data_IF_184826493985
#
_entry.id   IF_184826493985
#
_cell.length_a   1.000
_cell.length_b   1.000
_cell.length_c   1.000
_cell.angle_alpha   90.00
_cell.angle_beta   90.00
_cell.angle_gamma   90.00
#
_symmetry.space_group_name_H-M   'P 1'
#
loop_
_entity.id
_entity.type
_entity.pdbx_description
1 polymer ?
#
# COMPACT_ATOMS: atom_id res chain seq x y z
N UNK A 1 -5.51 -2.55 -11.92
CA UNK A 1 -6.40 -3.48 -10.79
C UNK A 1 -7.98 -3.53 -11.41
N UNK A 2 -8.80 -4.65 -11.34
CA UNK A 2 -10.55 -4.86 -11.53
C UNK A 2 -10.72 -4.73 -10.65
N UNK A 3 -12.06 -3.82 -10.64
CA UNK A 3 -13.19 -3.70 -9.80
C UNK A 3 -14.38 -4.25 -10.00
N UNK A 4 -14.45 -5.02 -9.01
CA UNK A 4 -15.57 -6.20 -8.83
C UNK A 4 -16.60 -5.99 -7.99
N UNK A 5 -18.08 -6.06 -7.74
CA UNK A 5 -19.04 -5.76 -6.60
C UNK A 5 -18.88 -7.33 -6.07
N UNK A 6 -19.25 -7.83 -5.01
CA UNK A 6 -19.78 -8.81 -3.95
C UNK A 6 -19.99 -9.90 -5.42
N UNK A 7 -21.09 -10.20 -5.76
CA UNK A 7 -22.22 -10.84 -6.30
C UNK A 7 -20.94 -10.70 -7.65
N UNK A 8 -20.59 -9.89 -8.60
CA UNK A 8 -19.74 -10.48 -9.99
C UNK A 8 -18.67 -10.79 -9.22
N UNK A 9 -17.88 -11.02 -8.02
CA UNK A 9 -16.50 -11.64 -7.73
C UNK A 9 -17.31 -13.31 -7.68
N UNK A 10 -18.12 -13.10 -7.20
CA UNK A 10 -18.60 -14.79 -6.57
C UNK A 10 -19.09 -15.62 -8.03
N UNK A 11 -19.69 -14.93 -8.88
CA UNK A 11 -20.13 -15.90 -9.95
C UNK A 11 -19.39 -16.24 -11.03
N UNK A 12 -17.65 -15.04 -11.00
CA UNK A 12 -16.28 -15.12 -11.81
C UNK A 12 -15.11 -15.43 -10.87
N UNK A 13 -15.52 -16.67 -9.87
CA UNK A 13 -14.49 -16.43 -8.69
C UNK A 13 -13.30 -17.17 -9.40
N UNK A 14 -13.16 -17.92 -9.85
CA UNK A 14 -12.47 -19.00 -11.03
C UNK A 14 -11.80 -18.26 -11.74
N UNK A 15 -12.31 -17.23 -12.61
CA UNK A 15 -11.25 -16.33 -13.45
C UNK A 15 -10.69 -15.58 -12.71
N UNK A 16 -10.98 -15.39 -11.28
CA UNK A 16 -10.39 -13.60 -10.83
C UNK A 16 -9.08 -14.42 -10.26
N UNK A 17 -8.48 -15.21 -10.04
CA UNK A 17 -8.13 -15.75 -8.76
C UNK A 17 -6.50 -15.52 -9.25
N UNK A 18 -6.14 -15.45 -10.70
CA UNK A 18 -4.82 -15.03 -11.34
C UNK A 18 -4.28 -13.95 -11.63
N UNK A 19 -5.40 -12.98 -10.84
CA UNK A 19 -6.04 -11.56 -11.45
C UNK A 19 -5.75 -10.32 -9.94
N UNK A 20 -5.27 -9.18 -10.57
CA UNK A 20 -5.48 -8.29 -9.29
C UNK A 20 -6.95 -7.63 -9.73
N UNK A 21 -7.62 -7.98 -8.35
CA UNK A 21 -9.00 -7.60 -8.35
C UNK A 21 -9.09 -7.31 -6.96
N UNK A 22 -9.79 -5.66 -6.89
CA UNK A 22 -10.32 -4.87 -5.79
C UNK A 22 -11.94 -5.12 -5.76
N UNK A 23 -12.25 -6.31 -4.20
CA UNK A 23 -13.59 -6.66 -4.19
C UNK A 23 -14.63 -5.73 -3.72
N UNK A 24 -15.64 -4.64 -4.29
CA UNK A 24 -16.00 -3.84 -3.63
C UNK A 24 -17.54 -3.94 -3.33
N UNK A 25 -18.01 -3.85 -1.69
CA UNK A 25 -19.36 -3.55 -1.72
C UNK A 25 -19.78 -2.20 -2.27
N UNK A 26 -20.14 -2.48 -3.10
CA UNK A 26 -21.21 -1.22 -3.93
C UNK A 26 -22.05 -0.31 -3.28
N UNK A 27 -22.87 -1.33 -2.48
CA UNK A 27 -24.09 0.07 -1.67
C UNK A 27 -23.06 0.93 -0.61
N UNK A 28 -22.14 0.39 -0.07
CA UNK A 28 -20.94 1.13 1.19
C UNK A 28 -19.97 1.61 0.75
N UNK A 29 -20.16 1.66 -0.78
CA UNK A 29 -18.92 2.11 -1.53
C UNK A 29 -17.27 1.61 -0.68
N UNK A 30 -17.28 0.41 -0.03
CA UNK A 30 -16.64 0.12 0.91
C UNK A 30 -15.76 -0.80 0.20
N UNK A 31 -14.37 -1.17 0.19
CA UNK A 31 -13.18 -1.95 -0.23
C UNK A 31 -13.15 -3.05 0.72
N UNK A 32 -13.74 -4.23 0.23
CA UNK A 32 -14.12 -5.68 1.26
C UNK A 32 -12.55 -6.61 0.87
N UNK A 33 -12.06 -6.63 0.23
CA UNK A 33 -11.26 -7.66 -0.47
C UNK A 33 -10.31 -7.48 -1.68
N UNK A 34 -8.78 -7.99 -1.61
CA UNK A 34 -7.70 -7.74 -2.54
C UNK A 34 -7.40 -9.64 -3.09
N UNK A 35 -7.84 -9.44 -4.38
CA UNK A 35 -6.67 -10.96 -4.56
C UNK A 35 -5.65 -10.42 -5.88
N UNK A 36 -4.33 -11.06 -5.37
CA UNK A 36 -3.15 -10.65 -6.13
C UNK A 36 -2.96 -12.17 -6.36
N UNK A 37 -1.79 -11.77 -7.53
CA UNK A 37 -1.54 -12.94 -7.65
C UNK A 37 -0.20 -13.37 -6.67
N UNK A 38 0.28 -14.53 -6.48
CA UNK A 38 1.02 -14.83 -5.23
C UNK A 38 2.13 -14.42 -5.50
N UNK A 39 3.28 -13.79 -6.49
CA UNK A 39 4.23 -13.24 -7.15
C UNK A 39 4.05 -11.67 -6.66
N UNK A 40 2.70 -10.89 -7.43
CA UNK A 40 2.64 -9.66 -6.85
C UNK A 40 2.50 -9.36 -5.38
N UNK A 41 1.84 -10.74 -5.10
CA UNK A 41 1.60 -10.61 -3.21
C UNK A 41 3.13 -10.24 -2.82
N UNK A 42 4.26 -11.55 -2.61
CA UNK A 42 5.18 -12.13 -2.76
C UNK A 42 6.64 -10.51 -2.62
N UNK A 43 6.29 -9.97 -4.12
CA UNK A 43 7.04 -8.80 -4.29
C UNK A 43 6.78 -7.85 -3.55
N UNK A 44 5.60 -7.50 -2.95
CA UNK A 44 5.15 -6.12 -2.13
C UNK A 44 5.41 -6.47 -0.54
N UNK A 45 5.39 -8.14 -0.23
CA UNK A 45 5.78 -8.39 1.06
C UNK A 45 7.15 -8.14 1.10
N UNK A 46 8.21 -8.69 0.36
CA UNK A 46 9.32 -7.77 0.25
C UNK A 46 9.98 -6.51 0.48
N UNK A 47 9.04 -6.09 -0.94
CA UNK A 47 9.41 -4.51 -0.41
C UNK A 47 8.71 -3.92 1.01
N UNK A 48 8.07 -4.20 1.67
CA UNK A 48 7.96 -3.97 2.69
C UNK A 48 8.80 -4.06 3.95
N UNK A 49 9.39 -5.57 3.90
CA UNK A 49 9.85 -6.25 4.68
C UNK A 49 11.43 -5.60 4.57
N UNK A 50 11.77 -4.69 3.51
CA UNK A 50 13.02 -4.34 2.94
C UNK A 50 13.08 -2.63 3.20
N UNK A 51 11.80 -2.30 3.71
CA UNK A 51 11.77 -0.76 3.87
C UNK A 51 11.74 -0.05 2.50
N UNK A 52 11.73 -1.14 1.66
CA UNK A 52 12.65 0.14 0.06
C UNK A 52 11.34 1.10 0.10
N UNK A 53 10.39 1.39 0.34
CA UNK A 53 9.29 2.78 0.31
C UNK A 53 9.90 3.58 1.30
N UNK A 54 10.62 3.25 2.09
CA UNK A 54 11.49 4.14 2.90
C UNK A 54 12.55 4.78 2.49
N UNK A 55 13.22 4.20 1.52
CA UNK A 55 14.66 4.71 1.19
C UNK A 55 13.79 5.72 -0.27
N UNK A 56 12.50 5.24 -0.28
CA UNK A 56 12.33 6.87 -1.71
C UNK A 56 11.86 7.77 -1.08
N UNK A 57 11.31 8.06 0.14
CA UNK A 57 10.26 8.95 1.29
C UNK A 57 8.57 8.33 0.65
N UNK A 58 8.16 7.51 -0.16
CA UNK A 58 6.52 7.34 -0.88
C UNK A 58 6.37 6.90 0.99
N UNK A 59 6.16 7.33 1.85
CA UNK A 59 4.79 6.96 2.80
C UNK A 59 3.76 6.72 1.97
N UNK A 60 2.99 6.21 1.84
CA UNK A 60 1.33 6.18 1.08
C UNK A 60 0.70 7.09 1.87
N UNK A 61 0.66 7.43 3.23
CA UNK A 61 -0.52 8.40 3.77
C UNK A 61 0.54 9.42 4.34
N UNK A 62 2.13 9.64 4.17
CA UNK A 62 2.30 11.19 4.14
C UNK A 62 2.47 11.60 3.23
N UNK A 63 2.00 12.59 3.32
CA UNK A 63 1.51 14.04 2.22
C UNK A 63 3.21 14.71 2.60
N UNK A 64 3.65 14.62 2.46
CA UNK A 64 4.96 15.23 3.20
C UNK A 64 6.10 14.81 1.90
N UNK A 65 7.15 15.59 1.67
CA UNK A 65 8.27 15.40 0.94
C UNK A 65 9.13 15.48 1.70
N UNK A 66 9.51 13.97 2.40
CA UNK A 66 10.91 14.21 2.76
C UNK A 66 12.01 14.09 2.15
N UNK A 67 12.20 15.90 1.98
CA UNK A 67 13.33 15.99 1.19
C UNK A 67 14.38 16.31 2.31
N UNK A 68 15.79 15.41 1.91
CA UNK A 68 17.32 15.63 3.02
C UNK A 68 17.43 17.16 3.11
N UNK A 69 16.70 18.04 2.63
CA UNK A 69 16.98 19.84 2.29
C UNK A 69 16.25 20.23 3.12
N UNK A 70 15.02 20.08 3.90
CA UNK A 70 14.09 20.55 4.38
C UNK A 70 14.32 20.61 5.96
N UNK A 71 15.00 22.00 6.03
CA UNK A 71 14.74 21.59 7.74
C UNK A 71 13.58 22.32 8.67
N UNK A 72 12.83 21.89 9.68
CA UNK A 72 11.98 22.16 10.50
C UNK A 72 12.31 22.22 12.02
N UNK A 73 12.01 23.39 12.53
CA UNK A 73 11.64 23.03 14.14
C UNK A 73 10.86 22.22 15.05
N UNK A 74 9.66 21.46 13.86
CA UNK A 74 8.54 20.93 14.78
C UNK A 74 9.81 19.70 15.24
N UNK A 75 9.39 19.29 16.51
CA UNK A 75 9.96 18.41 17.10
C UNK A 75 10.02 16.76 16.41
N UNK A 76 8.36 17.17 16.35
CA UNK A 76 7.69 15.28 15.90
C UNK A 76 8.38 15.19 14.58
N UNK A 77 9.03 15.99 13.97
CA UNK A 77 9.19 15.51 12.35
C UNK A 77 10.86 15.18 12.36
N UNK A 78 11.44 16.18 13.33
CA UNK A 78 13.36 15.62 13.86
C UNK A 78 13.11 14.11 14.30
N UNK A 79 12.35 13.80 15.22
CA UNK A 79 11.79 12.72 16.12
C UNK A 79 12.21 11.43 14.91
N UNK A 80 11.28 11.72 13.76
CA UNK A 80 11.15 10.81 12.94
C UNK A 80 12.13 10.92 12.00
N UNK A 81 12.55 11.67 11.32
CA UNK A 81 14.15 11.75 10.61
C UNK A 81 15.31 11.12 11.61
N UNK A 82 15.35 11.17 12.68
CA UNK A 82 16.53 10.81 13.63
C UNK A 82 16.78 9.17 14.34
N UNK A 83 15.08 9.01 14.13
CA UNK A 83 14.79 7.41 14.33
C UNK A 83 15.15 6.82 12.53
N UNK A 84 14.84 7.32 12.01
CA UNK A 84 15.09 6.40 10.18
C UNK A 84 16.61 6.28 10.09
N UNK A 85 17.55 7.36 10.64
CA UNK A 85 18.82 7.27 10.77
C UNK A 85 19.53 6.06 11.22
N UNK A 86 18.90 5.70 12.35
CA UNK A 86 19.94 4.90 13.38
C UNK A 86 19.73 3.23 13.02
N UNK A 87 18.87 3.09 11.99
CA UNK A 87 18.78 1.86 11.36
C UNK A 87 19.60 1.60 10.20
#
# INVERSE_FOLDING_TARGET
MIELGISQAQSQFTKILNQEVTILDKKNKIRKAVILPYEVYSRLIQKALQKEDYLEGEFSEFSGLLSKEFTSTDERYNDIINEGQKS
#
